data_IF_156313308342
#
_entry.id   IF_156313308342
#
_cell.length_a   1.000
_cell.length_b   1.000
_cell.length_c   1.000
_cell.angle_alpha   90.00
_cell.angle_beta   90.00
_cell.angle_gamma   90.00
#
_symmetry.space_group_name_H-M   'P 1'
#
loop_
_entity.id
_entity.type
_entity.pdbx_description
1 polymer ?
#
# COMPACT_ATOMS: atom_id res chain seq x y z
N UNK A 1 -28.17 -3.60 -9.47
CA UNK A 1 -27.35 -2.84 -8.88
C UNK A 1 -25.73 -2.92 -8.23
N UNK A 2 -25.04 -2.56 -9.11
CA UNK A 2 -23.53 -2.55 -8.18
C UNK A 2 -23.40 -2.13 -6.57
N UNK A 3 -22.65 -2.46 -5.50
CA UNK A 3 -21.58 -1.71 -4.66
C UNK A 3 -21.08 -1.80 -4.51
N UNK A 4 -19.66 -0.89 -4.04
CA UNK A 4 -18.63 -1.18 -4.21
C UNK A 4 -17.92 -0.95 -2.70
N UNK A 5 -17.50 -1.71 -2.00
CA UNK A 5 -16.98 -1.77 -0.23
C UNK A 5 -15.50 -0.61 0.02
N UNK A 6 -15.55 0.16 0.05
CA UNK A 6 -14.02 0.61 0.48
C UNK A 6 -13.43 0.66 1.53
N UNK A 7 -12.39 0.89 1.67
CA UNK A 7 -12.25 1.67 2.82
C UNK A 7 -10.34 2.48 3.25
N UNK A 8 -10.95 3.87 3.24
CA UNK A 8 -9.83 4.93 3.32
C UNK A 8 -9.41 5.02 4.39
N UNK A 9 -8.16 4.36 4.96
CA UNK A 9 -7.41 5.48 6.23
C UNK A 9 -6.66 6.55 6.02
N UNK A 10 -6.97 7.28 7.02
CA UNK A 10 -6.56 8.51 6.28
C UNK A 10 -4.58 8.19 6.62
N UNK A 11 -4.38 8.71 5.69
CA UNK A 11 -2.61 8.59 5.89
C UNK A 11 -2.31 10.47 5.89
N UNK A 12 -1.41 10.67 6.95
CA UNK A 12 -0.85 12.03 7.40
C UNK A 12 0.25 12.16 6.73
N UNK A 13 0.62 11.17 5.38
CA UNK A 13 1.72 11.27 4.78
C UNK A 13 1.90 12.34 4.21
N UNK A 14 3.42 13.64 4.78
CA UNK A 14 3.57 15.02 4.24
C UNK A 14 3.38 14.40 2.27
N UNK A 15 4.21 13.55 2.05
CA UNK A 15 4.42 13.17 0.52
C UNK A 15 3.78 11.81 0.31
N UNK A 16 2.94 11.95 -0.66
CA UNK A 16 2.21 10.50 -1.06
C UNK A 16 3.30 9.85 -2.22
N UNK A 17 4.61 9.71 -2.03
CA UNK A 17 5.84 9.16 -2.81
C UNK A 17 5.57 8.07 -4.26
N UNK A 18 4.41 7.26 -3.75
CA UNK A 18 3.73 6.55 -4.40
C UNK A 18 3.05 7.12 -5.81
N UNK A 19 2.94 8.18 -5.64
CA UNK A 19 1.40 9.02 -6.38
C UNK A 19 1.93 10.01 -7.43
N UNK A 20 2.47 9.81 -8.37
CA UNK A 20 3.51 10.36 -9.51
C UNK A 20 2.02 10.79 -10.58
N UNK A 21 1.96 11.84 -10.80
CA UNK A 21 1.04 12.29 -11.67
C UNK A 21 0.93 12.01 -13.29
N UNK A 22 2.21 11.51 -13.65
CA UNK A 22 2.23 11.35 -14.74
C UNK A 22 2.08 9.82 -14.85
N UNK A 23 1.46 9.01 -14.04
CA UNK A 23 0.83 7.67 -13.92
C UNK A 23 -0.24 7.72 -13.13
N UNK A 24 -0.55 8.59 -12.44
CA UNK A 24 -1.50 8.16 -11.28
C UNK A 24 -3.03 8.70 -11.52
N UNK A 25 -3.59 9.03 -13.16
CA UNK A 25 -4.56 9.89 -13.18
C UNK A 25 -5.48 8.96 -13.01
N UNK A 26 -6.85 9.68 -12.46
CA UNK A 26 -8.26 9.09 -12.13
C UNK A 26 -8.61 8.74 -13.82
N UNK A 27 -9.45 7.64 -13.74
CA UNK A 27 -10.29 7.98 -15.28
C UNK A 27 -10.97 9.11 -15.60
N UNK A 28 -10.85 8.86 -17.02
CA UNK A 28 -12.07 10.38 -17.37
C UNK A 28 -11.16 11.64 -16.98
N UNK A 29 -10.59 11.93 -15.52
CA UNK A 29 -10.09 12.95 -15.10
C UNK A 29 -8.88 12.86 -14.92
N UNK A 30 -7.79 13.11 -15.54
CA UNK A 30 -6.36 13.65 -15.69
C UNK A 30 -6.11 14.76 -14.54
N UNK A 31 -4.85 14.25 -13.73
CA UNK A 31 -4.54 15.05 -13.15
C UNK A 31 -4.43 16.83 -13.69
N UNK A 32 -4.36 17.95 -13.24
CA UNK A 32 -3.84 19.12 -13.90
C UNK A 32 -2.31 19.14 -14.51
N UNK A 33 -1.60 19.77 -15.54
CA UNK A 33 -0.84 19.70 -16.02
C UNK A 33 0.27 20.59 -14.63
N UNK A 34 -0.20 21.65 -14.02
CA UNK A 34 0.11 22.71 -13.50
C UNK A 34 0.56 21.55 -12.00
N UNK A 35 -0.03 20.62 -12.17
CA UNK A 35 0.38 20.20 -10.28
C UNK A 35 1.88 19.96 -10.30
N UNK A 36 2.52 19.85 -9.48
CA UNK A 36 3.28 18.72 -9.01
C UNK A 36 3.98 17.67 -9.71
N UNK A 37 4.74 16.86 -9.65
CA UNK A 37 4.91 15.42 -9.69
C UNK A 37 4.72 14.49 -8.69
N UNK A 38 4.89 14.61 -7.60
CA UNK A 38 4.48 14.48 -6.31
C UNK A 38 3.40 15.78 -5.82
N UNK A 39 2.02 15.40 -5.59
CA UNK A 39 1.03 15.80 -5.00
C UNK A 39 1.04 15.69 -3.19
N UNK A 40 0.85 16.56 -2.46
CA UNK A 40 0.62 16.48 -1.36
C UNK A 40 -0.99 15.46 -0.70
N UNK A 41 -1.16 15.14 0.00
CA UNK A 41 -2.33 14.13 0.45
C UNK A 41 -3.01 15.17 0.88
N UNK A 42 -3.01 16.31 1.54
CA UNK A 42 -4.91 16.96 1.35
C UNK A 42 -5.12 17.54 -0.36
N UNK A 43 -4.24 17.44 -1.27
CA UNK A 43 -4.28 18.43 -2.24
C UNK A 43 -5.34 17.11 -3.50
N UNK A 44 -4.62 15.88 -2.62
CA UNK A 44 -5.17 14.68 -3.79
C UNK A 44 -6.64 14.28 -2.80
N UNK A 45 -6.87 14.28 -1.83
CA UNK A 45 -7.81 14.03 -0.81
C UNK A 45 -9.27 15.11 -1.66
N UNK A 46 -9.05 16.56 -1.77
CA UNK A 46 -9.59 17.28 -2.32
C UNK A 46 -10.41 16.89 -4.02
N UNK A 47 -9.25 16.39 -4.65
CA UNK A 47 -9.32 16.02 -5.85
C UNK A 47 -10.62 14.93 -5.98
N UNK A 48 -10.03 13.83 -5.13
CA UNK A 48 -10.80 12.46 -4.91
C UNK A 48 -12.63 12.83 -4.61
N UNK A 49 -12.68 14.29 -3.73
CA UNK A 49 -14.34 14.73 -3.31
C UNK A 49 -14.54 15.51 -4.82
N UNK A 50 -13.69 15.92 -5.51
CA UNK A 50 -14.06 16.80 -6.37
C UNK A 50 -14.67 15.96 -7.56
N UNK A 51 -13.38 14.99 -8.18
CA UNK A 51 -13.86 13.17 -8.70
C UNK A 51 -15.17 12.81 -8.35
N UNK A 52 -15.43 12.71 -7.26
CA UNK A 52 -16.83 11.96 -6.81
C UNK A 52 -17.95 13.07 -7.24
N UNK A 53 -18.03 14.33 -7.29
CA UNK A 53 -18.81 14.79 -7.75
C UNK A 53 -18.89 15.28 -8.94
N UNK A 54 -18.18 15.98 -9.78
CA UNK A 54 -18.06 15.20 -10.54
C UNK A 54 -18.58 14.81 -11.82
N UNK A 55 -18.41 13.48 -11.45
CA UNK A 55 -18.80 12.23 -11.89
C UNK A 55 -20.01 11.63 -11.58
N UNK A 56 -20.58 12.41 -10.50
CA UNK A 56 -22.25 11.72 -10.06
C UNK A 56 -21.84 11.07 -9.47
N UNK A 57 -21.35 10.20 -8.70
CA UNK A 57 -20.96 9.37 -8.10
C UNK A 57 -21.73 9.17 -6.91
N UNK A 58 -22.49 8.08 -6.79
CA UNK A 58 -22.93 7.85 -5.27
C UNK A 58 -22.20 6.57 -4.08
N UNK A 59 -21.77 8.04 -3.54
CA UNK A 59 -20.21 7.41 -2.50
C UNK A 59 -21.31 7.84 -0.84
N UNK A 60 -20.74 6.83 0.17
CA UNK A 60 -21.56 6.67 1.36
C UNK A 60 -20.50 6.91 2.10
N UNK A 61 -19.98 8.12 2.63
CA UNK A 61 -19.03 8.12 4.01
C UNK A 61 -19.85 8.14 5.36
N UNK A 62 -18.91 7.96 6.25
CA UNK A 62 -19.07 7.89 7.81
C UNK A 62 -20.13 6.29 7.57
N UNK A 63 -19.74 5.43 7.07
CA UNK A 63 -20.33 3.80 6.71
C UNK A 63 -19.81 3.16 6.33
N UNK A 64 -19.73 1.94 7.10
CA UNK A 64 -19.20 0.72 7.24
C UNK A 64 -20.18 -0.36 6.75
N UNK A 65 -19.16 -1.01 5.50
CA UNK A 65 -19.96 -2.09 5.75
C UNK A 65 -19.74 -3.58 6.75
N UNK A 66 -20.59 -4.09 7.34
CA UNK A 66 -19.88 -5.18 8.71
C UNK A 66 -20.73 -6.62 7.95
N UNK A 67 -21.47 -6.58 7.31
CA UNK A 67 -21.56 -7.83 6.74
C UNK A 67 -22.23 -8.30 5.19
N UNK A 68 -21.52 -9.30 4.58
CA UNK A 68 -22.11 -9.49 3.16
C UNK A 68 -22.35 -10.83 2.71
N UNK A 69 -23.68 -11.01 2.51
CA UNK A 69 -23.83 -12.80 2.02
C UNK A 69 -24.87 -12.81 0.91
N UNK A 70 -24.59 -13.86 -0.06
CA UNK A 70 -25.18 -14.46 -0.80
C UNK A 70 -27.03 -14.46 -0.43
N UNK A 71 -27.91 -14.44 -1.05
CA UNK A 71 -29.10 -14.24 -0.75
C UNK A 71 -30.11 -13.81 -1.50
N UNK A 72 -30.63 -15.53 -1.88
CA UNK A 72 -31.82 -15.22 -2.88
C UNK A 72 -31.49 -14.53 -4.18
N UNK A 73 -30.65 -14.90 -5.04
CA UNK A 73 -29.80 -15.10 -6.17
C UNK A 73 -29.40 -13.39 -6.45
N UNK A 74 -29.37 -12.80 -5.17
CA UNK A 74 -28.45 -11.22 -4.84
C UNK A 74 -27.76 -11.57 -3.58
N UNK A 75 -26.90 -10.36 -3.54
CA UNK A 75 -26.37 -10.06 -1.93
C UNK A 75 -27.30 -9.32 -1.45
N UNK A 76 -27.03 -9.50 -0.23
CA UNK A 76 -27.42 -9.45 1.15
C UNK A 76 -26.38 -8.35 1.31
N UNK A 77 -26.20 -6.89 1.89
CA UNK A 77 -25.33 -6.23 2.63
C UNK A 77 -25.74 -5.04 3.29
N UNK A 78 -25.05 -5.25 4.65
CA UNK A 78 -25.57 -4.95 6.15
C UNK A 78 -24.35 -3.53 6.26
N UNK A 79 -24.87 -2.21 5.88
CA UNK A 79 -23.87 -1.01 6.27
C UNK A 79 -24.61 -0.25 7.67
N UNK A 80 -23.68 -0.18 8.50
CA UNK A 80 -23.56 0.66 9.42
C UNK A 80 -23.29 2.37 9.24
N UNK A 81 -24.07 2.88 9.56
CA UNK A 81 -23.58 4.31 9.41
C UNK A 81 -22.82 4.98 10.85
N UNK A 82 -22.60 5.94 10.96
CA UNK A 82 -22.16 6.50 12.23
C UNK A 82 -22.91 7.67 13.25
N UNK A 83 -24.11 6.99 12.43
CA UNK A 83 -25.76 7.42 14.17
C UNK A 83 -25.63 6.20 14.96
N UNK A 84 -24.95 4.82 14.48
CA UNK A 84 -25.49 3.40 14.34
C UNK A 84 -26.21 2.82 13.82
N UNK A 85 -27.17 3.42 12.85
CA UNK A 85 -28.03 2.78 11.85
C UNK A 85 -27.70 2.06 11.29
N UNK A 86 -28.58 1.01 11.10
CA UNK A 86 -28.11 -0.36 9.94
C UNK A 86 -29.03 0.24 8.39
N UNK A 87 -28.86 -0.12 7.81
CA UNK A 87 -29.47 -0.28 5.79
C UNK A 87 -28.82 -1.44 5.79
N UNK A 88 -29.89 -2.13 4.90
CA UNK A 88 -29.33 -3.39 4.43
C UNK A 88 -29.90 -2.92 2.74
N UNK A 89 -28.78 -3.49 2.04
CA UNK A 89 -28.79 -3.34 0.47
C UNK A 89 -29.35 -4.83 -0.22
N UNK A 90 -29.42 -4.71 -1.30
CA UNK A 90 -29.67 -6.10 -2.11
C UNK A 90 -29.01 -5.97 -3.53
N UNK A 91 -27.81 -5.78 -3.57
CA UNK A 91 -26.86 -5.92 -4.99
C UNK A 91 -27.03 -7.01 -5.74
N UNK A 92 -27.04 -6.80 -6.93
CA UNK A 92 -27.06 -8.09 -7.83
C UNK A 92 -24.96 -8.27 -7.59
N UNK A 93 -24.12 -7.92 -7.73
CA UNK A 93 -23.01 -7.27 -7.44
C UNK A 93 -22.19 -6.62 -6.25
N UNK A 94 -21.38 -7.49 -5.72
CA UNK A 94 -20.40 -6.52 -4.74
C UNK A 94 -19.23 -6.42 -5.02
N UNK A 95 -18.48 -5.12 -5.08
CA UNK A 95 -17.11 -5.12 -5.82
C UNK A 95 -16.24 -4.50 -4.21
N UNK A 96 -14.88 -5.36 -3.60
CA UNK A 96 -14.49 -5.34 -2.75
C UNK A 96 -13.19 -4.75 -3.15
N UNK A 97 -13.14 -2.84 -2.92
CA UNK A 97 -12.36 -2.23 -2.58
C UNK A 97 -11.28 -1.62 -1.87
N UNK A 98 -10.77 -2.03 -1.17
CA UNK A 98 -10.68 -1.99 0.40
C UNK A 98 -8.73 -1.78 0.41
N UNK A 99 -8.06 -1.60 -0.84
CA UNK A 99 -6.85 -0.88 -0.80
C UNK A 99 -6.05 -2.27 -0.60
N UNK A 100 -4.76 -1.99 -0.54
CA UNK A 100 -3.53 -3.37 -0.15
C UNK A 100 -3.88 -3.43 1.31
N UNK A 101 -3.81 -2.94 2.40
CA UNK A 101 -3.89 -3.12 3.58
C UNK A 101 -4.95 -3.35 4.18
N UNK A 102 -6.38 -3.55 3.78
CA UNK A 102 -7.66 -3.94 4.14
C UNK A 102 -8.11 -3.42 5.13
N UNK A 103 -7.52 -2.18 5.63
CA UNK A 103 -7.89 -1.13 6.71
C UNK A 103 -7.39 -1.64 8.31
N UNK A 104 -6.82 -3.20 8.31
CA UNK A 104 -6.32 -3.32 9.62
C UNK A 104 -5.31 -3.63 9.79
N UNK A 105 -4.66 -2.42 10.63
CA UNK A 105 -3.24 -2.59 11.48
C UNK A 105 -2.80 -3.69 11.91
N UNK A 106 -1.66 -4.41 11.22
CA UNK A 106 -0.61 -5.26 11.75
C UNK A 106 0.08 -5.13 12.87
N UNK A 107 -0.67 -5.40 14.32
CA UNK A 107 0.19 -5.04 15.59
C UNK A 107 1.01 -6.50 15.81
N UNK A 108 2.58 -6.38 16.14
CA UNK A 108 2.99 -7.50 16.49
C UNK A 108 2.47 -7.73 18.08
N UNK A 109 2.61 -8.76 18.44
CA UNK A 109 1.90 -9.22 19.82
C UNK A 109 3.79 -9.59 20.56
N UNK A 110 4.11 -8.73 21.43
CA UNK A 110 5.39 -8.92 22.27
C UNK A 110 4.98 -9.17 23.40
N UNK A 111 5.89 -9.65 24.49
CA UNK A 111 5.54 -9.99 25.69
C UNK A 111 6.00 -8.83 26.30
N UNK A 112 5.51 -8.37 27.49
CA UNK A 112 5.52 -7.55 28.44
C UNK A 112 5.31 -6.07 27.90
N UNK A 113 4.17 -6.05 26.60
CA UNK A 113 3.81 -4.76 26.39
C UNK A 113 2.93 -4.26 27.27
N UNK A 114 2.49 -5.07 28.19
CA UNK A 114 1.20 -4.18 28.91
C UNK A 114 2.21 -3.79 30.02
N UNK A 115 3.43 -3.69 30.35
CA UNK A 115 4.13 -3.01 31.36
C UNK A 115 4.82 -2.29 31.22
N UNK A 116 4.60 -1.69 29.93
CA UNK A 116 5.36 -0.35 29.19
C UNK A 116 4.53 0.70 29.52
N UNK A 117 5.78 2.04 30.21
CA UNK A 117 4.90 2.96 30.37
C UNK A 117 4.83 4.26 29.62
N UNK A 118 5.78 4.06 28.28
CA UNK A 118 5.26 4.77 27.22
C UNK A 118 3.88 4.68 26.14
N UNK A 119 4.20 4.95 25.41
CA UNK A 119 2.94 4.95 24.36
C UNK A 119 3.50 3.83 23.21
N UNK A 120 2.21 3.32 22.80
CA UNK A 120 2.45 2.54 21.75
C UNK A 120 1.48 2.75 20.99
N UNK A 121 2.00 2.55 19.51
CA UNK A 121 0.72 3.13 18.58
C UNK A 121 1.02 2.26 17.07
N UNK A 122 0.48 2.20 16.11
CA UNK A 122 0.71 2.13 14.75
C UNK A 122 1.00 3.04 14.03
N UNK A 123 1.79 2.66 13.20
CA UNK A 123 1.89 4.29 12.16
C UNK A 123 0.54 4.64 11.34
N UNK A 124 -0.64 4.06 11.83
CA UNK A 124 -1.94 4.72 10.87
C UNK A 124 -2.70 5.19 12.24
N UNK A 125 -2.11 5.51 13.28
CA UNK A 125 -2.60 6.38 14.21
C UNK A 125 -1.36 7.25 14.67
N UNK A 126 -0.64 7.46 13.88
CA UNK A 126 0.79 8.57 14.15
C UNK A 126 0.28 9.65 13.35
N UNK A 127 0.03 10.87 14.23
CA UNK A 127 -0.42 12.13 13.44
C UNK A 127 0.15 13.60 12.89
N UNK A 128 1.11 13.03 13.70
CA UNK A 128 2.32 15.05 13.63
C UNK A 128 3.48 13.97 14.50
N UNK A 129 4.81 14.06 13.87
CA UNK A 129 5.44 14.16 14.89
C UNK A 129 5.76 15.01 16.50
N UNK A 130 5.22 16.43 16.04
CA UNK A 130 4.70 17.26 17.12
C UNK A 130 4.51 16.99 18.91
N UNK A 131 3.35 15.77 18.21
CA UNK A 131 2.90 14.93 19.47
C UNK A 131 4.15 14.20 20.53
N UNK A 132 5.20 14.18 19.79
CA UNK A 132 6.22 13.54 20.92
C UNK A 132 7.70 14.42 20.65
N UNK A 133 7.67 15.59 20.47
CA UNK A 133 9.04 16.84 21.17
C UNK A 133 9.21 16.44 22.20
N UNK A 134 10.79 16.28 22.14
CA UNK A 134 11.46 15.68 24.16
C UNK A 134 11.47 14.19 24.06
N UNK A 135 10.32 13.40 23.66
CA UNK A 135 10.57 11.94 23.59
C UNK A 135 11.70 11.29 22.80
N UNK A 136 11.97 10.07 23.21
CA UNK A 136 12.85 9.13 22.32
C UNK A 136 11.58 7.84 21.39
N UNK A 137 11.84 7.98 20.43
CA UNK A 137 10.67 6.91 19.41
C UNK A 137 11.55 6.10 19.02
N UNK A 138 11.24 4.61 19.16
CA UNK A 138 11.42 3.66 18.30
C UNK A 138 10.14 3.52 16.99
N UNK A 139 10.77 3.67 15.82
CA UNK A 139 9.89 3.03 15.03
C UNK A 139 10.37 1.97 14.32
N UNK A 140 9.61 0.82 14.30
CA UNK A 140 9.47 -0.73 14.16
C UNK A 140 9.01 -0.88 12.74
N UNK A 141 9.99 -1.05 12.17
CA UNK A 141 9.60 -1.25 10.15
C UNK A 141 11.02 -0.47 9.68
N UNK A 142 11.56 -1.12 8.31
CA UNK A 142 12.26 -0.27 7.60
C UNK A 142 11.78 -0.08 6.12
N UNK A 143 10.21 0.41 5.52
CA UNK A 143 10.17 0.61 4.32
C UNK A 143 9.34 2.22 4.24
N UNK A 144 8.08 1.91 3.39
CA UNK A 144 7.36 3.51 3.43
C UNK A 144 7.28 3.79 4.34
N UNK A 145 6.47 3.75 5.31
CA UNK A 145 5.50 4.60 6.05
C UNK A 145 6.74 4.88 7.52
N UNK A 146 7.79 3.63 7.72
CA UNK A 146 8.65 3.68 8.53
C UNK A 146 9.88 5.19 8.29
N UNK A 147 10.17 5.41 6.73
CA UNK A 147 11.34 5.88 6.53
C UNK A 147 11.18 7.54 6.80
N UNK A 148 9.21 7.16 6.40
CA UNK A 148 8.57 9.00 5.95
C UNK A 148 8.49 9.35 7.61
N UNK A 149 7.78 8.78 8.58
CA UNK A 149 7.56 9.13 9.95
C UNK A 149 8.80 9.70 10.82
N UNK A 150 10.22 8.78 10.40
CA UNK A 150 11.03 8.87 11.00
C UNK A 150 11.53 10.36 10.56
N UNK A 151 11.74 10.52 8.71
CA UNK A 151 11.85 11.52 8.35
C UNK A 151 10.90 12.68 9.04
N UNK A 152 9.78 12.75 9.25
CA UNK A 152 9.06 13.46 10.07
C UNK A 152 9.39 14.27 11.59
N UNK A 153 9.99 12.92 12.35
CA UNK A 153 10.26 13.27 13.38
C UNK A 153 11.38 14.26 13.36
N UNK A 154 12.78 13.46 13.05
CA UNK A 154 14.01 14.19 12.42
C UNK A 154 13.74 15.89 12.45
N UNK A 155 12.77 15.99 11.35
CA UNK A 155 12.01 17.69 10.82
C UNK A 155 11.82 18.35 12.22
N UNK A 156 11.32 17.76 13.28
CA UNK A 156 10.68 18.47 14.01
C UNK A 156 11.45 18.29 15.47
N UNK A 157 12.82 17.37 15.29
CA UNK A 157 14.12 16.94 16.47
C UNK A 157 13.70 16.68 17.50
N UNK A 158 12.75 15.27 17.68
CA UNK A 158 12.52 14.56 17.92
C UNK A 158 13.74 13.05 17.82
N UNK A 159 13.63 12.44 19.07
CA UNK A 159 15.16 11.22 19.03
C UNK A 159 14.35 10.13 18.56
N UNK A 160 14.68 10.20 17.12
CA UNK A 160 14.08 8.58 16.45
C UNK A 160 14.75 7.25 16.83
N UNK A 161 14.91 6.23 16.61
CA UNK A 161 15.67 5.14 16.12
C UNK A 161 14.56 4.40 15.56
N UNK A 162 15.63 3.56 14.23
CA UNK A 162 14.69 2.74 12.79
C UNK A 162 15.11 1.49 13.76
N UNK A 163 14.28 0.35 14.00
CA UNK A 163 14.33 -0.95 14.43
C UNK A 163 14.24 -1.83 13.11
N UNK A 164 15.16 -1.80 11.93
CA UNK A 164 15.52 -2.81 10.49
C UNK A 164 15.39 -3.97 11.29
N UNK A 165 14.41 -4.96 11.64
CA UNK A 165 14.70 -6.06 11.55
C UNK A 165 15.05 -7.21 9.96
N UNK A 166 14.94 -6.87 8.89
CA UNK A 166 15.52 -7.46 7.67
C UNK A 166 15.64 -6.77 6.48
N UNK A 167 16.19 -6.66 5.32
CA UNK A 167 16.88 -5.52 4.36
C UNK A 167 15.57 -5.51 3.44
N UNK A 168 15.68 -4.16 3.10
CA UNK A 168 14.91 -3.49 2.17
C UNK A 168 15.27 -3.37 0.65
N UNK A 169 14.58 -3.32 -0.36
CA UNK A 169 14.75 -2.25 -1.51
C UNK A 169 15.21 -1.00 -1.63
N UNK A 170 15.79 -0.28 -2.18
CA UNK A 170 16.18 1.54 -1.96
C UNK A 170 16.74 1.79 -3.00
N UNK A 171 15.40 2.43 -3.94
CA UNK A 171 15.90 3.49 -4.87
C UNK A 171 15.77 4.72 -4.31
N UNK A 172 16.09 5.85 -5.01
CA UNK A 172 15.81 7.24 -5.08
C UNK A 172 15.03 7.53 -5.79
N UNK A 173 13.60 8.06 -5.84
CA UNK A 173 12.77 8.92 -6.69
C UNK A 173 13.02 9.31 -7.91
N UNK A 174 14.45 11.06 -7.96
CA UNK A 174 14.98 11.09 -8.53
C UNK A 174 16.24 9.98 -9.41
N UNK A 175 16.33 8.84 -9.46
CA UNK A 175 17.17 8.50 -10.63
C UNK A 175 16.15 7.30 -10.65
N UNK A 176 15.89 6.59 -9.80
CA UNK A 176 14.90 5.30 -10.31
C UNK A 176 13.43 5.37 -11.12
N UNK A 177 12.88 6.65 -10.71
CA UNK A 177 11.59 7.09 -11.77
C UNK A 177 11.40 7.18 -12.88
N UNK A 178 12.14 8.14 -13.75
CA UNK A 178 12.82 8.60 -14.65
C UNK A 178 13.19 7.34 -15.33
N UNK A 179 13.70 6.33 -14.64
CA UNK A 179 14.60 5.10 -15.73
C UNK A 179 13.33 4.15 -16.04
N UNK A 180 12.83 3.71 -14.78
CA UNK A 180 11.62 3.38 -15.21
C UNK A 180 10.12 3.83 -15.88
N UNK A 181 9.78 5.00 -16.38
CA UNK A 181 8.79 5.47 -16.56
C UNK A 181 9.20 6.28 -17.79
N UNK A 182 10.12 6.88 -17.91
CA UNK A 182 10.50 7.83 -18.94
C UNK A 182 9.74 7.74 -20.30
N UNK A 183 10.04 6.51 -20.98
CA UNK A 183 9.10 6.21 -22.40
C UNK A 183 7.68 5.97 -22.37
N UNK A 184 6.98 5.95 -21.15
CA UNK A 184 5.36 5.60 -20.72
C UNK A 184 4.79 6.47 -19.71
N UNK A 185 4.91 7.14 -19.22
CA UNK A 185 4.41 7.84 -17.84
C UNK A 185 5.09 9.22 -17.98
N UNK A 186 6.04 9.42 -18.27
CA UNK A 186 6.96 11.16 -18.22
C UNK A 186 6.39 11.71 -19.51
N UNK A 187 6.69 13.18 -18.66
CA UNK A 187 6.50 14.57 -19.69
C UNK A 187 7.28 13.95 -21.26
N UNK A 188 6.45 14.12 -22.18
CA UNK A 188 6.42 13.75 -23.29
C UNK A 188 6.22 12.36 -24.04
N UNK A 189 5.95 11.14 -23.30
CA UNK A 189 6.02 10.18 -23.46
C UNK A 189 4.38 9.55 -24.80
N UNK A 190 3.81 11.13 -24.14
CA UNK A 190 2.43 10.75 -25.02
C UNK A 190 0.95 10.69 -23.86
N UNK A 191 0.05 9.98 -25.04
CA UNK A 191 -0.95 9.51 -24.31
C UNK A 191 -0.90 8.60 -23.10
N UNK A 192 -1.76 9.21 -21.90
CA UNK A 192 -1.75 7.63 -21.12
C UNK A 192 -1.82 6.16 -21.16
N UNK A 193 -3.20 6.73 -22.28
CA UNK A 193 -4.16 5.42 -22.41
C UNK A 193 -3.15 4.42 -22.92
N UNK A 194 -1.86 5.03 -23.99
CA UNK A 194 -1.22 4.45 -25.22
C UNK A 194 -0.30 3.51 -23.70
N UNK A 195 -0.25 4.65 -23.14
CA UNK A 195 1.00 3.69 -22.10
C UNK A 195 0.65 2.51 -20.52
N UNK A 196 -0.56 2.80 -20.65
CA UNK A 196 -1.67 1.57 -20.21
C UNK A 196 -1.21 0.60 -21.15
N UNK A 197 -1.91 0.79 -22.18
CA UNK A 197 -1.72 -0.74 -23.05
C UNK A 197 -0.44 -0.74 -23.73
N UNK A 198 0.86 -0.36 -23.53
CA UNK A 198 2.25 -0.30 -23.67
C UNK A 198 2.45 -1.33 -22.19
N UNK A 199 1.85 -0.81 -20.69
CA UNK A 199 2.49 -1.16 -19.55
C UNK A 199 1.67 -2.61 -19.62
N UNK A 200 0.43 -2.75 -19.78
CA UNK A 200 -0.54 -4.26 -19.82
C UNK A 200 0.05 -5.13 -21.00
N UNK A 201 0.75 -5.04 -22.13
CA UNK A 201 0.99 -5.95 -23.22
C UNK A 201 1.82 -6.54 -23.06
N UNK A 202 2.62 -6.53 -21.73
CA UNK A 202 4.40 -6.79 -21.16
C UNK A 202 3.95 -8.19 -20.06
N UNK A 203 4.01 -9.13 -20.56
CA UNK A 203 4.01 -10.56 -19.66
C UNK A 203 4.91 -10.20 -18.02
N UNK A 204 3.71 -10.22 -16.81
CA UNK A 204 5.02 -9.73 -15.51
C UNK A 204 6.36 -10.35 -15.69
N UNK A 205 6.13 -11.84 -16.50
CA UNK A 205 7.79 -12.48 -15.77
C UNK A 205 8.64 -12.27 -16.67
N UNK A 206 8.49 -11.31 -17.80
CA UNK A 206 9.43 -11.13 -19.17
C UNK A 206 9.76 -8.94 -18.09
N UNK A 207 9.00 -8.43 -17.80
CA UNK A 207 8.88 -7.36 -16.87
C UNK A 207 9.55 -7.56 -15.73
N UNK A 208 9.76 -8.94 -15.32
CA UNK A 208 10.82 -9.31 -14.25
C UNK A 208 12.47 -9.13 -14.28
N UNK A 209 12.53 -10.20 -15.65
CA UNK A 209 13.47 -9.83 -16.50
C UNK A 209 14.32 -8.71 -17.03
N UNK A 210 13.55 -7.82 -17.62
CA UNK A 210 13.69 -6.50 -17.46
C UNK A 210 13.90 -5.70 -16.45
N UNK A 211 13.63 -5.83 -15.84
CA UNK A 211 13.67 -4.82 -14.54
C UNK A 211 14.74 -5.71 -13.36
N UNK A 212 15.35 -6.51 -13.81
CA UNK A 212 16.66 -6.83 -13.05
C UNK A 212 17.96 -6.19 -13.91
N UNK A 213 17.33 -5.65 -15.14
CA UNK A 213 18.78 -4.86 -15.49
C UNK A 213 18.43 -3.15 -15.34
N UNK A 214 17.39 -2.94 -14.91
CA UNK A 214 17.54 -1.64 -14.88
C UNK A 214 17.26 -1.61 -13.40
N UNK A 215 16.70 -2.30 -12.39
CA UNK A 215 17.86 -2.59 -11.26
C UNK A 215 18.91 -2.00 -10.80
N UNK A 216 19.64 -2.52 -11.66
CA UNK A 216 21.20 -2.56 -11.71
C UNK A 216 21.66 -0.97 -12.07
N UNK A 217 20.82 -1.03 -13.14
CA UNK A 217 21.15 1.00 -13.56
C UNK A 217 20.77 1.86 -12.93
N UNK A 218 19.61 1.33 -11.78
CA UNK A 218 19.13 2.40 -10.66
C UNK A 218 20.41 2.13 -9.37
N UNK A 219 20.90 1.16 -9.32
CA UNK A 219 21.65 0.77 -8.30
C UNK A 219 23.03 1.66 -8.36
N UNK A 220 23.62 2.05 -9.94
CA UNK A 220 25.12 2.34 -10.29
C UNK A 220 24.23 3.89 -10.01
N UNK A 221 23.25 4.07 -10.56
CA UNK A 221 22.81 5.81 -10.44
C UNK A 221 22.82 6.11 -8.73
N UNK A 222 22.40 5.52 -7.90
CA UNK A 222 21.99 5.80 -6.65
C UNK A 222 23.50 5.38 -5.76
N UNK A 223 24.19 4.85 -6.63
CA UNK A 223 25.48 4.07 -5.61
C UNK A 223 26.04 5.34 -4.42
N UNK A 224 26.22 6.42 -4.35
CA UNK A 224 26.58 7.14 -3.23
C UNK A 224 25.64 6.95 -2.31
N UNK A 225 23.83 6.67 -2.13
CA UNK A 225 23.15 6.42 -0.90
C UNK A 225 22.99 4.93 -0.89
N UNK A 226 23.19 4.38 -1.71
CA UNK A 226 23.59 2.66 -1.71
C UNK A 226 24.60 2.67 -0.69
N UNK A 227 25.98 3.06 -0.78
CA UNK A 227 26.94 3.14 -0.32
C UNK A 227 27.20 3.68 1.40
N UNK A 228 26.84 4.76 1.03
CA UNK A 228 26.27 5.80 2.49
C UNK A 228 25.06 4.59 3.53
N UNK A 229 24.25 4.78 3.44
CA UNK A 229 23.65 3.41 3.77
C UNK A 229 24.08 1.96 3.83
N UNK A 230 24.24 1.25 3.64
CA UNK A 230 25.32 0.32 3.81
C UNK A 230 26.77 0.90 5.19
N UNK A 231 27.37 1.82 4.96
CA UNK A 231 28.65 2.36 5.80
C UNK A 231 27.86 2.91 7.30
N UNK A 232 26.70 3.12 7.13
CA UNK A 232 25.55 3.30 8.66
C UNK A 232 25.03 1.78 9.27
N UNK A 233 25.13 0.80 8.36
CA UNK A 233 24.55 -0.41 8.65
C UNK A 233 23.55 -0.61 8.40
N UNK A 234 22.57 -0.08 7.32
CA UNK A 234 21.35 -0.40 6.73
C UNK A 234 21.42 -1.71 5.74
N UNK A 235 21.06 -2.49 6.16
CA UNK A 235 20.50 -3.52 5.53
C UNK A 235 19.88 -3.73 4.03
N UNK A 236 20.09 -3.52 3.00
CA UNK A 236 20.05 -3.19 1.54
C UNK A 236 19.57 -5.24 1.29
N UNK A 237 18.74 -5.02 -0.05
CA UNK A 237 18.60 -5.83 -0.74
C UNK A 237 17.98 -5.46 -2.20
N UNK A 238 18.12 -6.45 -3.15
CA UNK A 238 17.66 -5.40 -4.97
C UNK A 238 16.57 -6.48 -5.00
N UNK A 239 15.59 -6.54 -4.65
CA UNK A 239 14.48 -7.47 -4.74
C UNK A 239 14.83 -8.53 -5.12
N UNK A 240 13.28 -9.49 -5.34
CA UNK A 240 13.37 -10.64 -5.52
C UNK A 240 13.88 -10.93 -6.91
N UNK A 241 14.89 -11.94 -6.62
CA UNK A 241 16.01 -12.08 -8.03
C UNK A 241 16.68 -10.94 -8.53
N UNK A 242 16.80 -9.79 -7.62
CA UNK A 242 17.30 -8.69 -8.63
C UNK A 242 16.48 -7.63 -9.26
N UNK A 243 14.71 -8.07 -9.23
CA UNK A 243 13.76 -7.38 -10.16
C UNK A 243 13.53 -6.08 -9.50
N UNK A 244 13.60 -5.39 -8.14
CA UNK A 244 13.89 -4.34 -7.88
C UNK A 244 12.35 -4.01 -7.41
N UNK A 245 12.20 -2.43 -7.50
CA UNK A 245 10.82 -2.23 -7.08
C UNK A 245 9.30 -2.69 -7.23
N UNK A 246 9.35 -2.88 -8.92
CA UNK A 246 8.37 -2.97 -9.52
C UNK A 246 7.65 -4.57 -9.56
N UNK A 247 8.44 -5.61 -9.62
CA UNK A 247 8.35 -6.77 -9.32
C UNK A 247 7.40 -7.08 -7.82
N UNK A 248 8.48 -6.09 -6.59
CA UNK A 248 8.33 -6.51 -5.42
C UNK A 248 6.64 -5.77 -4.89
N UNK A 249 6.29 -4.72 -5.51
CA UNK A 249 4.96 -4.43 -5.69
C UNK A 249 3.66 -5.15 -6.08
N UNK A 250 4.02 -5.93 -6.94
CA UNK A 250 3.49 -7.11 -7.67
C UNK A 250 2.76 -8.27 -7.00
N UNK A 251 3.53 -8.82 -6.43
CA UNK A 251 4.05 -9.91 -5.73
C UNK A 251 3.23 -9.46 -4.58
N UNK A 252 4.57 -8.70 -3.56
CA UNK A 252 4.30 -8.82 -2.04
C UNK A 252 3.18 -7.42 -1.75
N UNK A 253 3.24 -6.59 -2.56
CA UNK A 253 2.86 -5.30 -2.17
C UNK A 253 3.62 -4.04 -0.87
N UNK A 254 5.00 -4.68 -0.91
CA UNK A 254 5.46 -3.98 -0.36
C UNK A 254 7.22 -4.52 0.10
N UNK A 255 7.92 -3.81 0.96
CA UNK A 255 9.49 -4.57 1.10
C UNK A 255 10.28 -3.81 0.03
N UNK A 256 9.90 -2.75 0.15
CA UNK A 256 10.94 -1.38 -0.49
C UNK A 256 10.30 -0.35 0.19
N UNK A 257 11.64 0.99 -0.27
CA UNK A 257 11.45 2.27 -0.24
C UNK A 257 11.64 2.98 -1.03
N UNK A 258 10.54 3.99 -1.65
CA UNK A 258 11.01 5.17 -2.71
C UNK A 258 11.81 6.75 -1.73
N UNK A 259 13.02 6.60 -1.92
CA UNK A 259 13.70 7.91 -1.19
C UNK A 259 13.30 9.24 -1.28
N UNK A 260 13.30 10.21 -1.16
CA UNK A 260 12.66 11.50 -1.20
C UNK A 260 13.87 12.24 -0.49
N UNK A 261 14.79 11.87 0.55
CA UNK A 261 15.67 12.68 1.11
C UNK A 261 15.97 11.94 2.57
N UNK A 262 14.97 10.71 2.88
CA UNK A 262 15.36 10.24 4.68
C UNK A 262 16.23 9.55 4.25
N UNK A 263 16.56 8.75 3.80
CA UNK A 263 18.24 8.11 3.09
C UNK A 263 19.21 8.41 4.04
N UNK A 264 19.24 10.04 3.35
CA UNK A 264 20.16 11.08 3.73
C UNK A 264 20.42 11.31 5.27
N UNK A 265 19.34 10.97 6.01
CA UNK A 265 18.90 11.53 7.61
C UNK A 265 19.67 10.37 8.59
N UNK A 266 19.58 9.08 7.13
CA UNK A 266 19.78 8.07 8.09
C UNK A 266 21.69 7.87 7.87
N UNK A 267 22.02 8.35 6.84
CA UNK A 267 23.67 8.30 6.35
C UNK A 267 24.15 8.99 7.69
N UNK A 268 23.64 10.34 7.56
CA UNK A 268 23.89 11.46 8.70
C UNK A 268 24.02 11.09 10.16
N UNK A 269 23.49 10.14 10.72
CA UNK A 269 22.95 9.49 11.75
C UNK A 269 21.99 10.58 12.25
N UNK A 270 21.08 10.70 11.79
CA UNK A 270 19.78 11.28 12.12
C UNK A 270 18.59 10.57 12.76
N UNK A 271 18.85 9.48 11.81
CA UNK A 271 17.78 8.53 12.16
C UNK A 271 19.00 7.75 12.57
N UNK A 272 18.79 6.94 13.95
CA UNK A 272 19.50 6.09 14.51
C UNK A 272 19.18 4.60 13.88
N UNK A 273 20.06 3.84 14.03
CA UNK A 273 19.73 2.42 13.57
C UNK A 273 19.26 1.00 14.81
N UNK A 274 18.93 0.45 14.64
CA UNK A 274 19.01 -0.76 15.85
C UNK A 274 18.29 -1.82 14.76
N UNK A 275 19.85 -2.67 14.22
CA UNK A 275 19.02 -4.01 13.43
C UNK A 275 19.98 -5.63 13.91
N UNK A 276 20.79 -5.21 14.63
CA UNK A 276 21.63 -6.18 15.37
C UNK A 276 21.56 -7.40 16.00
N UNK A 277 20.10 -6.95 16.57
CA UNK A 277 19.41 -8.22 17.53
C UNK A 277 17.90 -8.06 17.14
N UNK A 278 17.04 -9.21 17.38
CA UNK A 278 15.61 -9.41 17.91
C UNK A 278 14.96 -8.40 18.86
N UNK A 279 13.76 -8.05 18.57
CA UNK A 279 13.41 -7.87 20.02
C UNK A 279 12.99 -8.74 20.72
N UNK A 280 12.77 -8.75 21.89
CA UNK A 280 12.95 -10.43 22.48
C UNK A 280 11.50 -9.61 23.67
N UNK A 281 11.43 -8.64 23.86
CA UNK A 281 9.98 -8.10 24.69
C UNK A 281 10.55 -6.87 25.28
N UNK A 282 9.17 -5.93 25.69
CA UNK A 282 8.83 -4.77 26.17
C UNK A 282 9.66 -5.10 27.70
N UNK A 283 10.30 -3.54 27.69
CA UNK A 283 10.94 -3.26 29.64
C UNK A 283 9.37 -2.27 30.11
N UNK A 284 9.82 -1.68 31.15
CA UNK A 284 8.65 -0.60 31.65
C UNK A 284 9.41 0.39 30.81
N UNK A 285 10.89 0.53 30.64
CA UNK A 285 10.73 1.76 29.93
C UNK A 285 11.29 1.83 28.56
N UNK A 286 11.58 0.77 27.87
CA UNK A 286 11.92 0.49 26.69
C UNK A 286 11.37 -1.15 26.04
N UNK A 287 12.59 -1.73 25.43
CA UNK A 287 12.57 -2.92 24.99
C UNK A 287 13.98 -3.79 25.14
N UNK A 288 13.88 -4.95 25.79
CA UNK A 288 14.74 -5.64 25.86
C UNK A 288 14.91 -6.83 24.39
N UNK A 289 16.08 -6.18 24.08
CA UNK A 289 16.81 -7.34 22.61
C UNK A 289 17.37 -8.83 23.19
N UNK A 290 17.10 -9.74 22.08
CA UNK A 290 17.91 -11.29 22.69
C UNK A 290 19.48 -11.31 22.96
N UNK A 291 20.23 -9.86 22.60
CA UNK A 291 21.28 -10.44 22.74
C UNK A 291 21.70 -9.63 24.26
N UNK A 292 20.79 -9.27 24.99
CA UNK A 292 20.95 -9.00 25.92
C UNK A 292 21.20 -7.12 25.81
N UNK A 293 21.22 -6.32 24.82
CA UNK A 293 20.65 -5.15 25.16
C UNK A 293 20.01 -4.54 25.21
N UNK A 294 19.52 -3.28 26.02
CA UNK A 294 18.38 -2.49 25.70
C UNK A 294 18.47 -1.42 25.35
N UNK A 295 17.12 -0.69 25.19
CA UNK A 295 16.58 0.21 24.27
C UNK A 295 15.51 1.12 24.97
N UNK A 296 15.97 2.34 25.86
CA UNK A 296 14.79 3.23 26.64
C UNK A 296 14.60 3.91 25.69
N UNK A 297 12.88 4.11 25.27
CA UNK A 297 12.13 4.89 24.30
C UNK A 297 11.00 5.09 25.31
N UNK A 298 10.27 6.06 25.10
CA UNK A 298 8.72 6.82 25.27
C UNK A 298 8.00 6.14 24.40
N UNK A 299 7.62 6.51 23.49
CA UNK A 299 7.07 5.67 22.34
C UNK A 299 7.66 4.55 20.88
N UNK A 300 6.92 3.73 21.03
CA UNK A 300 7.22 2.66 20.35
C UNK A 300 5.75 2.43 18.89
N UNK A 301 6.44 2.86 17.74
CA UNK A 301 5.67 2.72 16.74
C UNK A 301 5.61 1.92 16.20
N UNK A 302 4.92 1.27 15.30
CA UNK A 302 4.64 -0.08 14.78
C UNK A 302 4.58 0.34 13.32
N UNK A 303 5.40 0.57 12.27
CA UNK A 303 5.20 0.63 10.76
C UNK A 303 5.34 -0.46 10.07
N UNK A 304 4.99 -1.92 10.49
CA UNK A 304 4.49 -3.01 10.36
C UNK A 304 3.73 -3.32 9.31
N UNK A 305 3.03 -2.76 8.70
CA UNK A 305 1.74 -2.58 7.48
C UNK A 305 0.73 -3.04 7.81
N UNK A 306 -0.35 -3.74 7.32
CA UNK A 306 -1.38 -4.00 7.62
C UNK A 306 -1.62 -5.71 7.10
N UNK A 307 -2.65 -5.82 7.90
CA UNK A 307 -3.48 -7.95 6.79
C UNK A 307 -3.70 -7.45 5.79
N UNK A 308 -3.38 -8.75 5.22
CA UNK A 308 -3.99 -8.63 3.84
C UNK A 308 -5.66 -8.16 3.31
N UNK A 309 -6.15 -7.68 2.39
CA UNK A 309 -7.52 -7.84 2.04
C UNK A 309 -8.47 -8.65 2.14
N UNK A 310 -7.69 -10.29 2.09
CA UNK A 310 -8.37 -11.51 2.42
C UNK A 310 -8.68 -11.39 4.04
N UNK A 311 -8.03 -10.47 4.94
CA UNK A 311 -8.46 -10.80 5.93
C UNK A 311 -9.77 -9.74 6.58
N UNK A 312 -9.78 -9.09 5.65
CA UNK A 312 -10.76 -7.41 5.88
C UNK A 312 -12.16 -8.66 4.99
N UNK A 313 -11.82 -9.34 4.47
CA UNK A 313 -12.84 -9.93 3.17
C UNK A 313 -13.29 -11.41 4.15
N UNK A 314 -12.44 -11.43 5.22
CA UNK A 314 -13.20 -12.81 5.58
C UNK A 314 -14.22 -12.05 6.95
N UNK A 315 -13.54 -10.99 7.25
CA UNK A 315 -14.36 -10.47 8.74
C UNK A 315 -16.10 -9.81 7.90
N UNK A 316 -15.98 -9.73 6.68
CA UNK A 316 -17.13 -9.31 5.94
C UNK A 316 -18.18 -10.41 5.51
N UNK A 317 -17.39 -11.13 5.33
CA UNK A 317 -18.61 -12.07 4.72
C UNK A 317 -18.26 -13.52 5.34
N UNK A 318 -17.36 -13.70 6.61
CA UNK A 318 -17.67 -14.99 7.17
C UNK A 318 -16.37 -16.17 6.73
N UNK A 319 -16.30 -17.18 7.83
CA UNK A 319 -15.39 -17.83 7.29
C UNK A 319 -15.35 -19.33 5.84
N UNK A 320 -16.88 -19.32 6.16
CA UNK A 320 -17.78 -20.21 5.53
C UNK A 320 -17.47 -19.93 3.53
N UNK A 321 -17.58 -18.47 3.71
CA UNK A 321 -17.73 -17.89 2.14
C UNK A 321 -16.14 -17.59 2.02
N UNK A 322 -15.46 -16.74 2.90
CA UNK A 322 -14.61 -16.62 2.69
C UNK A 322 -13.28 -17.98 2.44
N UNK A 323 -13.32 -18.94 2.56
CA UNK A 323 -12.99 -19.79 2.86
C UNK A 323 -12.99 -20.44 1.20
N UNK A 324 -13.89 -20.16 0.38
CA UNK A 324 -14.20 -20.15 -1.23
C UNK A 324 -13.64 -19.35 -1.90
N UNK A 325 -12.94 -18.45 -1.96
CA UNK A 325 -12.57 -17.01 -2.32
C UNK A 325 -11.22 -17.43 -2.77
N UNK A 326 -10.67 -17.33 -3.94
CA UNK A 326 -9.69 -17.52 -4.36
C UNK A 326 -8.43 -16.78 -3.85
N UNK A 327 -6.68 -17.43 -4.35
CA UNK A 327 -6.06 -16.31 -3.84
C UNK A 327 -6.24 -15.00 -4.39
N UNK A 328 -5.68 -13.58 -3.53
CA UNK A 328 -6.21 -12.33 -3.48
C UNK A 328 -4.83 -11.72 -3.55
N UNK A 329 -4.17 -11.06 -4.77
CA UNK A 329 -2.88 -10.59 -5.53
C UNK A 329 -2.11 -11.50 -5.63
N UNK A 330 -1.00 -11.32 -5.94
CA UNK A 330 0.45 -11.61 -6.02
C UNK A 330 0.46 -12.34 -7.25
N UNK A 331 0.86 -13.26 -8.46
CA UNK A 331 1.25 -13.75 -9.49
C UNK A 331 0.89 -15.20 -9.24
N UNK A 332 0.09 -15.35 -10.39
CA UNK A 332 -0.29 -17.57 -10.88
C UNK A 332 1.12 -17.82 -11.46
N UNK A 333 1.37 -19.21 -12.11
CA UNK A 333 2.15 -20.00 -12.62
C UNK A 333 2.24 -19.37 -13.92
N UNK A 334 1.38 -18.44 -14.75
CA UNK A 334 1.51 -17.87 -16.00
C UNK A 334 1.52 -16.34 -15.63
N UNK A 335 1.83 -15.76 -14.99
CA UNK A 335 2.33 -14.43 -14.23
C UNK A 335 1.21 -13.60 -14.24
N UNK A 336 0.04 -14.00 -13.85
CA UNK A 336 -1.48 -13.16 -13.85
C UNK A 336 -1.69 -12.66 -12.27
N UNK A 337 -2.22 -11.77 -12.22
CA UNK A 337 -2.31 -11.59 -10.84
C UNK A 337 -3.97 -12.27 -10.28
N UNK A 338 -4.10 -12.44 -9.10
CA UNK A 338 -4.27 -13.69 -8.76
C UNK A 338 -5.95 -12.87 -8.03
N UNK A 339 -7.56 -13.11 -9.03
CA UNK A 339 -7.90 -12.57 -7.99
C UNK A 339 -8.75 -10.97 -8.38
N UNK A 340 -7.37 -10.10 -8.45
CA UNK A 340 -8.08 -8.89 -8.64
C UNK A 340 -8.76 -8.53 -10.15
N UNK A 341 -9.89 -7.85 -10.07
CA UNK A 341 -10.55 -7.77 -11.28
C UNK A 341 -10.81 -8.88 -12.49
N UNK A 342 -10.58 -10.07 -11.62
CA UNK A 342 -10.92 -11.39 -12.21
C UNK A 342 -12.05 -12.00 -11.17
N UNK A 343 -12.33 -13.35 -11.44
CA UNK A 343 -13.19 -14.42 -10.87
C UNK A 343 -12.32 -14.90 -9.60
N UNK A 344 -13.31 -14.72 -8.53
CA UNK A 344 -12.64 -15.04 -6.76
C UNK A 344 -13.42 -16.57 -6.78
N UNK A 345 -13.88 -17.26 -7.33
CA UNK A 345 -14.37 -18.76 -6.99
C UNK A 345 -15.62 -18.50 -6.33
N UNK A 346 -16.34 -16.87 -6.02
CA UNK A 346 -17.48 -16.81 -5.94
C UNK A 346 -18.66 -16.23 -6.77
N UNK A 347 -19.98 -16.17 -7.11
CA UNK A 347 -20.15 -15.46 -7.96
C UNK A 347 -21.05 -14.01 -7.56
N UNK A 348 -20.73 -12.81 -8.41
CA UNK A 348 -21.06 -11.73 -8.74
C UNK A 348 -20.34 -10.91 -7.39
N UNK A 349 -19.20 -12.02 -6.84
CA UNK A 349 -18.21 -11.19 -5.74
C UNK A 349 -17.13 -11.09 -6.77
N UNK A 350 -16.58 -9.44 -6.24
CA UNK A 350 -14.94 -8.90 -7.14
C UNK A 350 -14.23 -8.26 -6.17
N UNK A 351 -13.33 -8.30 -6.53
CA UNK A 351 -11.91 -7.56 -5.87
C UNK A 351 -11.23 -6.66 -6.93
N UNK A 352 -10.99 -5.32 -5.94
CA UNK A 352 -10.46 -4.51 -7.15
C UNK A 352 -9.50 -3.84 -6.18
N UNK A 353 -8.29 -3.94 -6.41
CA UNK A 353 -6.69 -3.64 -5.71
C UNK A 353 -5.58 -3.08 -6.40
N UNK A 354 -4.83 -1.93 -6.19
CA UNK A 354 -4.10 -1.22 -7.09
C UNK A 354 -3.70 0.06 -6.50
N UNK A 355 -3.00 1.23 -7.41
CA UNK A 355 -2.56 2.20 -7.42
C UNK A 355 -3.52 2.65 -8.22
N UNK A 356 -3.81 4.05 -8.60
CA UNK A 356 -4.59 4.66 -9.58
C UNK A 356 -4.65 4.40 -11.18
N UNK A 357 -3.44 3.81 -11.23
CA UNK A 357 -2.71 3.62 -12.91
C UNK A 357 -3.78 1.73 -13.34
N UNK A 358 -3.28 1.33 -12.38
CA UNK A 358 -3.89 -0.58 -12.87
C UNK A 358 -5.72 -0.10 -12.30
N UNK A 359 -5.99 0.82 -11.39
CA UNK A 359 -7.55 0.93 -11.32
C UNK A 359 -8.14 1.13 -12.56
N UNK A 360 -7.25 2.57 -13.27
CA UNK A 360 -7.94 2.88 -14.50
C UNK A 360 -7.93 1.75 -15.43
N UNK A 361 -6.66 1.36 -15.69
CA UNK A 361 -6.90 0.58 -16.83
C UNK A 361 -8.38 -0.59 -16.68
N UNK A 362 -8.20 -1.47 -14.80
CA UNK A 362 -9.06 -2.88 -15.23
C UNK A 362 -10.24 -2.36 -14.78
N UNK A 363 -11.03 -0.86 -14.56
CA UNK A 363 -12.04 -0.88 -13.90
C UNK A 363 -13.13 -1.27 -15.17
N UNK A 364 -12.58 -0.69 -16.47
CA UNK A 364 -13.34 -1.23 -17.66
C UNK A 364 -13.43 -2.70 -17.77
N UNK A 365 -12.60 -3.32 -17.41
CA UNK A 365 -12.26 -4.94 -17.46
C UNK A 365 -13.25 -5.91 -16.61
N UNK A 366 -13.53 -4.78 -15.59
CA UNK A 366 -14.29 -5.61 -14.62
C UNK A 366 -16.29 -4.67 -15.10
N UNK A 367 -15.99 -3.61 -15.68
CA UNK A 367 -17.35 -3.48 -15.86
C UNK A 367 -17.57 -4.43 -16.79
N UNK A 368 -17.33 -4.56 -17.96
CA UNK A 368 -17.80 -5.24 -18.80
C UNK A 368 -17.74 -6.91 -18.85
N UNK A 369 -17.28 -7.41 -17.71
CA UNK A 369 -17.29 -8.77 -17.48
C UNK A 369 -18.61 -8.72 -16.50
N UNK A 370 -19.08 -7.63 -15.73
CA UNK A 370 -20.30 -7.68 -15.53
C UNK A 370 -21.63 -7.44 -16.24
N UNK A 371 -21.15 -6.60 -17.10
CA UNK A 371 -22.16 -6.26 -18.58
C UNK A 371 -22.70 -6.99 -18.85
N UNK A 372 -21.82 -8.14 -19.36
CA UNK A 372 -21.59 -9.37 -20.16
C UNK A 372 -22.61 -10.60 -19.38
N UNK A 373 -21.91 -10.55 -17.99
CA UNK A 373 -23.24 -11.08 -17.46
C UNK A 373 -24.58 -10.78 -17.17
N UNK A 374 -24.41 -9.37 -16.74
CA UNK A 374 -26.40 -9.19 -17.05
C UNK A 374 -26.85 -9.26 -17.95
N UNK A 375 -25.92 -9.09 -19.20
CA UNK A 375 -26.81 -9.45 -20.80
C UNK A 375 -26.96 -11.24 -21.02
N UNK A 376 -26.30 -11.59 -20.13
CA UNK A 376 -26.06 -13.23 -20.57
C UNK A 376 -25.27 -13.58 -21.53
N UNK A 377 -24.35 -12.71 -21.95
CA UNK A 377 -23.45 -13.39 -23.21
C UNK A 377 -22.04 -13.39 -21.84
N UNK A 378 -21.97 -13.34 -21.23
CA UNK A 378 -20.95 -13.99 -20.45
C UNK A 378 -20.82 -15.52 -20.26
N UNK A 379 -19.75 -15.81 -21.96
CA UNK A 379 -18.70 -16.88 -22.24
C UNK A 379 -18.42 -17.74 -20.92
N UNK A 380 -18.05 -18.74 -21.82
CA UNK A 380 -16.77 -19.99 -20.41
C UNK A 380 -15.29 -19.04 -20.35
N UNK A 381 -15.26 -19.09 -19.17
CA UNK A 381 -13.75 -18.31 -18.65
C UNK A 381 -12.38 -19.26 -19.06
N UNK A 382 -11.28 -18.49 -19.51
CA UNK A 382 -10.45 -18.68 -20.25
C UNK A 382 -9.78 -20.01 -18.61
N UNK A 383 -9.93 -19.59 -17.61
CA UNK A 383 -9.40 -20.23 -16.51
C UNK A 383 -10.23 -19.93 -15.73
N UNK A 384 -9.68 -21.07 -14.08
CA UNK A 384 -10.78 -21.40 -13.46
C UNK A 384 -11.02 -19.77 -12.53
#
# INVERSE_FOLDING_TARGET
>A
MILFVGHFPYYNAVYLVLFYTGFDHLPYMPFPPSWPVYTPAQKLADWFEYYAEAMELNVWTSATVIHAEPKGGKWKVVVRKSDGTERIFHPDHVIIAVGFGGGVPKMPKIPGQEDFQGQVLHSSQHKSARDHVGQKVLVVGACTSAHDIAADYVDHGVDVTLFQRSSTYIMSTKEGMPRLFKDTFWEGAGPTEVSDRVHASLPAFMLKEMHVRLTSEIAEADKQILEGLKKAGFKLNFGQDGSGFLYNAMTRGGGYYLDVGSCQKIIDGQIKLKNDSQIERFTKTGLLFTDGSELDVDVVLFATGFDGARAAIFRLVGEDLGSKISQMWDLNEEGEAYGAWRYLGVPNFWFMKGDLATCRFHSKHLALQIKAIQEGVYGTRYAP
#
